data_IF_569983613065
#
_entry.id   IF_569983613065
#
_cell.length_a   1.000
_cell.length_b   1.000
_cell.length_c   1.000
_cell.angle_alpha   90.00
_cell.angle_beta   90.00
_cell.angle_gamma   90.00
#
_symmetry.space_group_name_H-M   'P 1'
#
loop_
_entity.id
_entity.type
_entity.pdbx_description
1 polymer ?
#
# COMPACT_ATOMS: atom_id res chain seq x y z
N UNK A 1 18.73 18.73 3.98
CA UNK A 1 18.83 17.97 2.86
C UNK A 1 17.49 18.51 2.06
N UNK A 2 17.58 18.81 1.39
CA UNK A 2 16.72 19.19 -0.11
C UNK A 2 15.56 18.05 -0.47
N UNK A 3 14.14 18.19 0.49
CA UNK A 3 12.94 17.31 -0.26
C UNK A 3 12.58 17.46 -1.39
N UNK A 4 13.42 17.35 -2.31
CA UNK A 4 13.18 17.64 -3.64
C UNK A 4 13.30 16.24 -4.32
N UNK A 5 12.25 15.33 -4.90
CA UNK A 5 12.63 14.28 -5.52
C UNK A 5 12.92 14.27 -6.72
N UNK A 6 13.19 13.34 -7.43
CA UNK A 6 14.24 12.38 -8.53
C UNK A 6 13.65 12.53 -9.24
N UNK A 7 13.83 12.74 -10.78
CA UNK A 7 13.01 12.07 -11.82
C UNK A 7 12.35 10.38 -11.75
N UNK A 8 13.80 9.80 -10.84
CA UNK A 8 13.62 8.27 -10.55
C UNK A 8 12.29 8.30 -9.26
N UNK A 9 12.29 9.16 -8.36
CA UNK A 9 11.01 9.12 -7.36
C UNK A 9 9.84 9.17 -8.00
N UNK A 10 9.91 10.42 -8.83
CA UNK A 10 8.35 10.82 -9.50
C UNK A 10 7.54 9.33 -10.74
N UNK A 11 8.81 8.76 -11.04
CA UNK A 11 8.37 7.65 -12.66
C UNK A 11 7.65 6.63 -11.72
N UNK A 12 8.64 6.10 -10.33
CA UNK A 12 7.93 5.23 -9.46
C UNK A 12 6.72 5.32 -8.93
N UNK A 13 6.65 7.08 -8.14
CA UNK A 13 5.09 6.76 -7.88
C UNK A 13 4.23 7.15 -8.69
N UNK A 14 4.52 7.60 -10.02
CA UNK A 14 3.44 7.36 -11.77
C UNK A 14 2.95 5.87 -11.09
N UNK A 15 4.06 5.18 -11.79
CA UNK A 15 3.88 3.69 -11.76
C UNK A 15 2.82 2.65 -10.99
N UNK A 16 3.22 3.17 -9.52
CA UNK A 16 2.51 2.42 -8.44
C UNK A 16 1.45 3.20 -7.90
N UNK A 17 1.00 4.54 -8.14
CA UNK A 17 -0.02 5.41 -7.48
C UNK A 17 -0.60 6.18 -9.04
N UNK A 18 -0.09 6.12 -10.09
CA UNK A 18 -0.71 7.49 -11.01
C UNK A 18 -0.74 8.20 -10.52
N UNK A 19 0.15 9.13 -9.65
CA UNK A 19 0.40 10.24 -9.52
C UNK A 19 1.70 11.17 -10.07
N UNK A 20 0.48 11.85 -10.77
CA UNK A 20 2.03 13.28 -11.54
C UNK A 20 1.55 14.19 -10.52
N UNK A 21 2.22 14.04 -9.94
CA UNK A 21 2.09 15.63 -8.47
C UNK A 21 1.61 14.70 -6.95
N UNK A 22 1.31 15.87 -6.25
CA UNK A 22 1.08 15.97 -5.00
C UNK A 22 -0.89 15.49 -5.16
N UNK A 23 -0.92 14.29 -4.37
CA UNK A 23 -2.47 13.90 -4.91
C UNK A 23 -3.27 14.82 -4.02
N UNK A 24 -4.92 14.77 -4.57
CA UNK A 24 -5.49 15.70 -3.98
C UNK A 24 -6.41 14.48 -2.55
N UNK A 25 -6.53 14.89 -1.62
CA UNK A 25 -7.48 14.08 -0.30
C UNK A 25 -6.50 14.09 0.22
N UNK A 26 -6.71 13.07 1.55
CA UNK A 26 -5.64 12.32 2.43
C UNK A 26 -4.53 11.40 1.43
N UNK A 27 -3.19 11.65 2.09
CA UNK A 27 -2.06 10.91 1.69
C UNK A 27 -0.63 10.92 2.60
N UNK A 28 0.14 10.30 2.54
CA UNK A 28 1.41 9.72 3.06
C UNK A 28 1.82 9.08 2.17
N UNK A 29 2.75 10.15 1.74
CA UNK A 29 4.55 9.76 0.86
C UNK A 29 5.49 9.36 1.45
N UNK A 30 6.34 8.11 1.45
CA UNK A 30 6.58 7.71 2.11
C UNK A 30 8.33 7.44 0.93
N UNK A 31 9.73 7.90 1.57
CA UNK A 31 11.06 7.43 0.94
C UNK A 31 11.93 6.67 1.79
N UNK A 32 12.49 5.76 1.45
CA UNK A 32 13.56 5.03 1.58
C UNK A 32 13.65 5.10 3.51
N UNK A 33 12.51 4.69 3.63
CA UNK A 33 11.68 4.37 5.39
C UNK A 33 11.43 5.68 5.85
N UNK A 34 11.68 6.79 5.10
CA UNK A 34 11.18 8.15 6.03
C UNK A 34 9.85 8.76 5.13
N UNK A 35 9.04 9.58 6.01
CA UNK A 35 8.42 10.61 5.73
C UNK A 35 8.72 11.54 4.66
N UNK A 36 8.28 11.54 3.66
CA UNK A 36 8.77 12.85 2.21
C UNK A 36 7.44 13.72 2.85
N UNK A 37 6.09 13.54 3.07
CA UNK A 37 5.35 14.38 3.32
C UNK A 37 3.78 13.65 3.33
N UNK A 38 2.53 14.49 3.92
CA UNK A 38 2.04 13.75 4.62
C UNK A 38 0.47 15.00 4.72
N UNK A 39 -0.80 14.56 4.39
CA UNK A 39 -1.64 15.45 4.45
C UNK A 39 -3.02 14.71 5.10
N UNK A 40 -3.69 15.24 6.10
CA UNK A 40 -5.33 15.02 6.54
C UNK A 40 -6.08 15.29 5.98
N UNK A 41 -7.39 15.14 5.17
CA UNK A 41 -8.71 15.89 5.05
C UNK A 41 -9.29 16.14 6.00
N UNK A 42 -10.29 16.88 5.53
CA UNK A 42 -11.72 16.89 6.36
C UNK A 42 -12.23 15.43 7.34
N UNK A 43 -11.77 14.62 6.49
CA UNK A 43 -12.99 13.50 7.10
C UNK A 43 -12.19 12.05 7.04
N UNK A 44 -10.22 12.60 6.83
CA UNK A 44 -9.63 11.44 7.15
C UNK A 44 -8.61 11.79 7.81
N UNK A 45 -8.11 11.47 8.77
CA UNK A 45 -7.01 11.39 9.61
C UNK A 45 -5.88 10.40 9.66
N UNK A 46 -4.51 10.81 9.52
CA UNK A 46 -3.36 10.40 9.02
C UNK A 46 -2.59 10.27 10.45
N UNK A 47 -2.32 9.74 11.10
CA UNK A 47 -1.15 9.66 12.47
C UNK A 47 -0.45 8.56 12.46
N UNK A 48 0.67 9.28 12.58
CA UNK A 48 1.49 8.02 13.37
C UNK A 48 1.32 7.15 14.22
N UNK A 49 1.44 5.99 14.04
CA UNK A 49 1.39 4.70 15.10
C UNK A 49 2.45 4.81 16.46
N UNK A 50 1.98 4.35 18.12
CA UNK A 50 2.70 4.95 18.46
C UNK A 50 3.61 3.24 18.84
N UNK A 51 3.04 1.94 18.77
CA UNK A 51 3.10 0.62 18.81
C UNK A 51 4.31 -0.16 17.77
N UNK A 52 4.12 0.48 16.46
CA UNK A 52 4.80 -0.39 15.38
C UNK A 52 5.41 0.76 14.29
N UNK A 53 6.51 1.13 13.94
CA UNK A 53 6.30 1.74 12.66
C UNK A 53 5.36 1.54 11.88
N UNK A 54 4.81 2.76 11.73
CA UNK A 54 4.07 3.00 10.27
C UNK A 54 2.83 4.07 10.49
N UNK A 55 1.08 3.80 10.13
CA UNK A 55 0.32 4.95 10.30
C UNK A 55 -0.90 3.83 10.92
N UNK A 56 -2.11 5.12 11.50
CA UNK A 56 -3.00 4.72 11.55
C UNK A 56 -4.10 5.81 10.82
N UNK A 57 -4.97 5.05 9.77
CA UNK A 57 -5.69 5.80 8.90
C UNK A 57 -7.05 5.77 9.32
N UNK A 58 -7.62 7.01 10.06
CA UNK A 58 -8.92 6.99 10.62
C UNK A 58 -9.96 7.77 9.65
N UNK A 59 -11.24 7.01 8.90
CA UNK A 59 -12.18 7.56 8.15
C UNK A 59 -13.25 7.75 8.35
N UNK A 60 -13.73 9.13 8.85
CA UNK A 60 -15.21 9.58 9.10
C UNK A 60 -16.02 8.47 8.92
N UNK A 61 -17.60 7.88 9.78
CA UNK A 61 -18.57 7.75 9.22
C UNK A 61 -19.16 8.10 8.00
N UNK A 62 -19.63 7.80 6.96
CA UNK A 62 -20.45 8.17 6.18
C UNK A 62 -19.42 9.03 5.20
N UNK A 63 -18.25 9.60 5.20
CA UNK A 63 -17.23 9.55 4.23
C UNK A 63 -17.21 9.02 2.70
N UNK A 64 -17.88 9.81 2.09
CA UNK A 64 -18.35 9.71 0.51
C UNK A 64 -17.25 10.20 -0.58
N UNK A 65 -16.61 9.34 -1.65
CA UNK A 65 -15.71 9.70 -2.67
C UNK A 65 -14.70 10.75 -1.94
N UNK A 66 -14.20 10.09 -1.34
CA UNK A 66 -12.61 10.50 -0.71
C UNK A 66 -11.75 9.98 -1.05
N UNK A 67 -10.65 9.98 -1.32
CA UNK A 67 -9.48 9.04 -1.42
C UNK A 67 -8.25 8.82 -0.57
N UNK A 68 -7.24 7.91 -0.62
CA UNK A 68 -6.29 7.98 0.58
C UNK A 68 -5.05 7.07 -0.65
N UNK A 69 -3.84 7.86 -0.49
CA UNK A 69 -2.66 7.08 -0.99
C UNK A 69 -1.70 7.44 -0.57
N UNK A 70 -0.95 6.01 -0.45
CA UNK A 70 0.06 6.11 0.96
C UNK A 70 1.03 4.64 0.23
N UNK A 71 1.63 5.72 -1.06
CA UNK A 71 2.81 4.69 -1.85
C UNK A 71 3.97 5.01 -1.42
N UNK A 72 4.80 3.91 -1.07
CA UNK A 72 6.32 3.90 -0.30
C UNK A 72 7.06 4.16 -1.76
N UNK A 73 8.59 4.45 -2.19
CA UNK A 73 9.31 4.41 -2.93
C UNK A 73 10.52 4.27 -2.09
N UNK A 74 11.56 2.75 -2.68
CA UNK A 74 12.85 2.93 -2.05
C UNK A 74 13.63 2.96 -3.22
N UNK A 75 14.76 4.04 -2.90
CA UNK A 75 16.24 3.98 -3.90
C UNK A 75 16.95 3.83 -3.45
N UNK A 76 17.63 3.06 -1.88
CA UNK A 76 18.27 3.52 -1.53
C UNK A 76 18.64 1.68 -1.21
N UNK A 77 19.64 0.93 -1.91
CA UNK A 77 20.06 -0.24 -2.08
C UNK A 77 20.45 -0.72 -0.76
N UNK A 78 20.23 -2.17 0.24
CA UNK A 78 20.30 -2.70 0.94
C UNK A 78 19.43 -2.05 2.42
N UNK A 79 18.46 -1.48 2.13
CA UNK A 79 17.33 -0.77 3.35
C UNK A 79 16.52 -2.26 3.56
N UNK A 80 16.50 -2.68 4.45
CA UNK A 80 15.06 -3.46 4.70
C UNK A 80 13.89 -2.55 5.55
N UNK A 81 12.88 -2.43 4.67
CA UNK A 81 11.18 -1.61 5.64
C UNK A 81 10.24 -2.30 5.96
N UNK A 82 9.81 -2.25 6.77
CA UNK A 82 8.37 -3.23 7.63
C UNK A 82 7.47 -2.41 8.16
N UNK A 83 6.58 -1.43 7.40
CA UNK A 83 5.59 -0.83 7.78
C UNK A 83 4.16 -1.47 8.55
N UNK A 84 3.83 -1.00 9.44
CA UNK A 84 2.09 -1.21 9.62
C UNK A 84 1.31 -0.04 9.59
N UNK A 85 -0.02 -0.41 8.66
CA UNK A 85 -0.61 0.80 8.48
C UNK A 85 -2.53 -0.21 8.66
N UNK A 86 -2.81 1.07 9.61
CA UNK A 86 -4.48 0.09 9.88
C UNK A 86 -4.94 1.30 9.48
N UNK A 87 -6.01 1.13 8.63
CA UNK A 87 -7.04 1.35 8.09
C UNK A 87 -8.51 1.62 9.02
N UNK A 88 -8.88 2.40 9.69
CA UNK A 88 -10.03 2.57 10.16
C UNK A 88 -11.60 3.04 9.39
N UNK A 89 -12.24 2.20 8.79
CA UNK A 89 -13.36 2.77 8.25
C UNK A 89 -14.73 2.70 8.55
N UNK A 90 -14.60 4.25 8.63
CA UNK A 90 -16.76 4.13 9.50
C UNK A 90 -17.44 3.73 8.96
N UNK A 91 -18.79 3.51 9.95
CA UNK A 91 -20.01 2.71 9.06
C UNK A 91 -20.29 3.90 8.01
N UNK A 92 -21.08 2.94 7.22
CA UNK A 92 -21.74 3.85 5.47
C UNK A 92 -20.94 4.71 5.22
N UNK A 93 -19.26 4.50 4.98
CA UNK A 93 -18.26 4.97 4.75
C UNK A 93 -18.40 4.43 2.56
N UNK A 94 -17.47 5.64 1.69
CA UNK A 94 -17.78 5.06 0.77
C UNK A 94 -16.50 6.04 -0.18
N UNK A 95 -15.16 4.53 -0.25
CA UNK A 95 -13.69 5.45 -0.26
C UNK A 95 -13.38 4.99 -1.42
N UNK A 96 -12.09 5.28 -1.73
CA UNK A 96 -10.85 4.71 -2.38
C UNK A 96 -9.74 4.79 -2.06
N UNK A 97 -9.36 3.98 -1.59
CA UNK A 97 -7.82 3.33 -1.04
C UNK A 97 -6.76 3.26 -1.76
N UNK A 98 -5.74 3.73 -2.60
CA UNK A 98 -4.07 3.84 -3.61
C UNK A 98 -3.33 3.53 -2.50
N UNK A 99 -2.52 2.27 -2.85
CA UNK A 99 -1.05 2.13 -2.04
C UNK A 99 -0.20 1.61 -3.22
N UNK A 100 0.82 1.58 -2.95
CA UNK A 100 1.73 0.90 -3.53
C UNK A 100 3.62 1.11 -3.48
N UNK A 101 4.20 0.05 -3.66
CA UNK A 101 5.30 -0.05 -3.52
C UNK A 101 6.20 -0.39 -4.51
N UNK A 102 7.31 0.91 -4.59
CA UNK A 102 8.17 0.76 -5.89
C UNK A 102 9.53 0.87 -5.05
N UNK A 103 10.42 -0.45 -5.98
CA UNK A 103 11.60 -0.02 -5.76
C UNK A 103 12.87 -0.32 -6.78
N UNK A 104 13.36 0.63 -6.65
CA UNK A 104 14.74 0.87 -8.05
C UNK A 104 15.75 0.34 -6.60
N UNK A 105 16.33 -0.59 -7.25
CA UNK A 105 17.73 -0.77 -6.70
C UNK A 105 18.80 -0.73 -7.71
N UNK A 106 19.66 -0.41 -7.95
CA UNK A 106 20.74 -0.21 -8.38
C UNK A 106 22.37 -0.36 -7.95
N UNK A 107 22.18 -1.09 -6.71
CA UNK A 107 23.11 -1.69 -5.96
C UNK A 107 22.71 -3.07 -6.11
N UNK A 108 24.41 -3.54 -5.22
CA UNK A 108 24.08 -5.62 -5.19
C UNK A 108 24.08 -5.78 -3.95
N UNK A 109 23.20 -5.17 -3.09
CA UNK A 109 22.72 -5.60 -1.82
C UNK A 109 21.37 -5.53 -1.82
N UNK A 110 19.99 -6.84 -1.23
CA UNK A 110 18.93 -7.07 -1.23
C UNK A 110 18.59 -5.82 -0.83
N UNK A 111 17.17 -5.75 -1.39
CA UNK A 111 16.15 -4.13 -0.72
C UNK A 111 15.22 -5.16 -0.91
N UNK A 112 14.39 -4.46 0.49
CA UNK A 112 13.33 -5.21 0.73
C UNK A 112 12.21 -3.94 1.93
N UNK A 113 10.92 -3.92 0.87
CA UNK A 113 10.08 -3.40 2.05
C UNK A 113 8.54 -4.32 1.71
N UNK A 114 8.27 -4.13 3.50
CA UNK A 114 7.17 -4.97 3.58
C UNK A 114 5.89 -3.94 4.55
N UNK A 115 4.80 -4.27 3.19
CA UNK A 115 3.94 -3.48 3.70
C UNK A 115 3.09 -4.34 4.40
N UNK A 116 2.47 -3.96 5.79
CA UNK A 116 1.81 -4.85 6.74
C UNK A 116 0.02 -4.15 6.70
N UNK A 117 -0.50 -4.26 5.62
CA UNK A 117 -2.09 -3.20 6.14
C UNK A 117 -3.46 -4.26 6.83
N UNK A 118 -3.80 -3.33 7.38
CA UNK A 118 -4.96 -4.00 8.04
C UNK A 118 -6.13 -3.05 8.30
N UNK A 119 -7.28 -3.43 7.65
CA UNK A 119 -8.55 -2.81 7.16
C UNK A 119 -9.61 -3.49 8.23
N UNK A 120 -10.24 -2.57 8.78
CA UNK A 120 -10.82 -2.52 9.92
C UNK A 120 -12.47 -1.84 9.33
N UNK A 121 -13.17 -2.44 8.57
CA UNK A 121 -14.42 -1.90 7.60
C UNK A 121 -15.78 -1.64 8.36
N UNK A 122 -16.09 -0.80 8.66
CA UNK A 122 -17.28 -0.86 9.32
C UNK A 122 -18.72 -1.14 8.57
N UNK A 123 -19.70 -1.15 9.70
CA UNK A 123 -20.86 -1.41 8.94
C UNK A 123 -21.70 -1.07 7.61
N UNK A 124 -21.86 -1.96 6.62
CA UNK A 124 -22.30 -0.80 5.33
C UNK A 124 -21.27 -0.05 4.31
N UNK A 125 -20.31 0.23 4.63
CA UNK A 125 -19.11 0.53 4.16
C UNK A 125 -18.66 -0.16 3.15
N UNK A 126 -18.00 0.45 2.14
CA UNK A 126 -17.80 0.38 0.98
C UNK A 126 -16.25 0.86 0.57
N UNK A 127 -15.29 0.51 0.25
CA UNK A 127 -13.98 0.26 -0.16
C UNK A 127 -13.71 -0.66 -1.39
N UNK A 128 -13.12 0.44 -2.27
CA UNK A 128 -12.48 0.06 -3.12
C UNK A 128 -10.55 0.65 -2.40
N UNK A 129 -10.03 -1.20 -2.88
CA UNK A 129 -8.59 -0.51 -2.04
C UNK A 129 -7.83 -1.32 -3.64
N UNK A 130 -6.74 -0.79 -4.15
CA UNK A 130 -5.95 -0.95 -5.21
C UNK A 130 -4.47 -0.57 -4.80
N UNK A 131 -3.42 -1.84 -5.28
CA UNK A 131 -2.33 -1.34 -4.88
C UNK A 131 -1.53 -2.10 -5.98
N UNK A 132 -0.31 -1.54 -6.07
CA UNK A 132 0.57 -2.10 -7.35
C UNK A 132 1.81 -1.89 -6.54
N UNK A 133 2.67 -3.15 -7.18
CA UNK A 133 3.62 -3.25 -6.50
C UNK A 133 4.66 -3.37 -7.89
N UNK A 134 6.14 -2.63 -7.75
CA UNK A 134 7.24 -2.52 -9.18
C UNK A 134 8.10 -2.40 -8.47
N UNK A 135 9.26 -3.26 -8.98
CA UNK A 135 10.24 -3.32 -8.95
C UNK A 135 11.37 -2.83 -10.51
N UNK A 136 12.29 -2.36 -10.10
CA UNK A 136 13.61 -2.06 -11.35
C UNK A 136 14.70 -1.25 -11.16
N UNK A 137 15.86 -1.40 -11.97
CA UNK A 137 16.99 -1.21 -11.38
C UNK A 137 18.05 -1.95 -12.19
N UNK A 138 19.26 -1.36 -12.81
CA UNK A 138 20.10 -2.12 -12.97
C UNK A 138 20.92 -3.26 -12.30
N UNK A 139 20.92 -3.08 -11.18
CA UNK A 139 21.57 -3.66 -9.58
C UNK A 139 21.58 -4.97 -9.98
N UNK A 140 22.82 -5.88 -8.85
CA UNK A 140 22.49 -7.12 -8.82
C UNK A 140 21.62 -7.86 -7.32
N UNK A 141 21.19 -6.77 -6.84
CA UNK A 141 20.58 -6.13 -5.60
C UNK A 141 19.49 -7.42 -5.72
N UNK A 142 18.62 -7.82 -4.92
CA UNK A 142 16.76 -8.14 -4.88
C UNK A 142 15.91 -7.00 -4.77
N UNK A 143 15.23 -7.31 -4.93
CA UNK A 143 13.90 -5.80 -5.31
C UNK A 143 13.02 -7.21 -4.69
N UNK A 144 12.77 -7.15 -3.13
CA UNK A 144 11.71 -8.15 -2.56
C UNK A 144 10.43 -7.55 -1.91
N UNK A 145 9.75 -7.82 -1.39
CA UNK A 145 8.16 -6.82 -1.42
C UNK A 145 7.45 -8.21 -1.28
N UNK A 146 7.17 -8.44 0.79
CA UNK A 146 6.47 -9.36 0.84
C UNK A 146 5.33 -8.78 1.96
N UNK A 147 4.26 -7.97 1.06
CA UNK A 147 3.09 -7.92 1.79
C UNK A 147 2.42 -8.54 2.56
N UNK A 148 1.27 -8.30 3.68
CA UNK A 148 0.63 -8.89 4.35
C UNK A 148 -0.66 -8.19 4.31
N UNK A 149 -1.78 -8.37 4.13
CA UNK A 149 -3.06 -8.05 4.04
C UNK A 149 -4.16 -8.54 4.82
N UNK A 150 -4.58 -8.09 6.11
CA UNK A 150 -5.39 -8.12 6.78
C UNK A 150 -6.97 -7.51 6.80
N UNK A 151 -7.97 -8.34 6.50
CA UNK A 151 -9.41 -7.57 6.49
C UNK A 151 -10.47 -8.07 7.58
N UNK A 152 -10.77 -6.72 8.51
CA UNK A 152 -11.60 -7.61 8.99
C UNK A 152 -12.94 -6.35 8.65
N UNK A 153 -14.35 -7.20 8.07
CA UNK A 153 -15.39 -6.65 7.94
C UNK A 153 -16.70 -6.76 8.84
N UNK A 154 -17.43 -5.69 9.17
CA UNK A 154 -18.50 -5.63 9.94
C UNK A 154 -20.11 -6.05 8.76
N UNK A 155 -21.28 -6.54 9.56
CA UNK A 155 -22.12 -6.42 8.75
C UNK A 155 -22.37 -5.53 7.65
N UNK A 156 -22.92 -6.21 6.69
CA UNK A 156 -23.02 -5.16 5.60
C UNK A 156 -22.07 -4.67 4.48
N UNK A 157 -20.83 -4.81 4.83
CA UNK A 157 -19.33 -4.26 4.16
C UNK A 157 -19.28 -4.56 3.44
N UNK A 158 -18.87 -4.26 2.34
CA UNK A 158 -18.44 -4.09 0.80
C UNK A 158 -16.80 -3.89 0.19
N UNK A 159 -15.72 -4.81 0.16
CA UNK A 159 -14.98 -4.21 -0.11
C UNK A 159 -14.66 -5.01 -1.37
N UNK A 160 -13.33 -4.28 -2.47
CA UNK A 160 -13.28 -4.69 -3.70
C UNK A 160 -11.24 -4.15 -3.73
N UNK A 161 -10.79 -5.29 -3.62
CA UNK A 161 -9.52 -5.68 -3.83
C UNK A 161 -8.52 -5.48 -5.19
N UNK A 162 -7.74 -4.65 -5.60
CA UNK A 162 -6.96 -4.82 -6.82
C UNK A 162 -5.58 -5.20 -6.37
N UNK A 163 -5.06 -5.76 -6.53
CA UNK A 163 -3.51 -6.21 -5.89
C UNK A 163 -2.60 -6.50 -7.37
N UNK A 164 -1.69 -5.54 -7.51
CA UNK A 164 -0.95 -6.12 -9.12
C UNK A 164 0.32 -6.13 -8.86
N UNK A 165 0.85 -6.88 -8.79
CA UNK A 165 2.82 -6.87 -9.22
C UNK A 165 3.07 -6.58 -10.71
N UNK A 166 3.68 -5.39 -11.41
CA UNK A 166 3.00 -5.56 -12.39
C UNK A 166 4.61 -5.60 -13.25
N UNK A 167 5.40 -5.70 -12.30
CA UNK A 167 6.91 -6.37 -13.15
C UNK A 167 7.97 -6.50 -12.04
N UNK A 168 9.13 -7.10 -12.16
CA UNK A 168 10.94 -6.69 -11.81
C UNK A 168 11.00 -7.37 -10.31
N UNK A 169 9.75 -7.41 -9.66
CA UNK A 169 10.32 -8.00 -8.10
C UNK A 169 10.95 -9.33 -7.88
N UNK A 170 12.20 -9.51 -7.80
CA UNK A 170 13.19 -10.30 -7.55
C UNK A 170 12.18 -11.85 -6.81
N UNK A 171 11.37 -11.37 -5.42
CA UNK A 171 10.64 -12.23 -5.06
C UNK A 171 9.53 -11.81 -3.76
N UNK A 172 8.71 -12.43 -3.95
CA UNK A 172 7.46 -12.23 -3.13
C UNK A 172 6.64 -13.07 -2.07
N UNK A 173 6.27 -13.06 -0.77
CA UNK A 173 5.30 -13.92 -0.54
C UNK A 173 4.19 -12.73 0.01
N UNK A 174 3.21 -13.13 -0.27
CA UNK A 174 1.76 -12.15 -0.34
C UNK A 174 0.92 -12.81 0.76
N UNK A 175 0.68 -12.39 2.00
CA UNK A 175 -0.22 -13.22 2.77
C UNK A 175 -1.69 -12.17 2.73
N UNK A 176 -3.00 -13.00 2.91
CA UNK A 176 -4.36 -12.16 2.66
C UNK A 176 -4.92 -13.06 3.88
N UNK A 177 -5.49 -12.46 5.10
CA UNK A 177 -6.42 -12.59 5.95
C UNK A 177 -7.81 -12.07 6.08
N UNK A 178 -8.69 -12.70 5.99
CA UNK A 178 -9.80 -12.03 5.82
C UNK A 178 -11.03 -12.64 6.41
N UNK A 179 -11.65 -12.02 7.60
CA UNK A 179 -12.79 -11.95 8.42
C UNK A 179 -14.07 -11.23 8.21
N UNK A 180 -15.45 -11.70 7.85
CA UNK A 180 -16.31 -11.69 6.83
C UNK A 180 -17.12 -11.80 8.46
N UNK A 181 -18.34 -10.28 8.34
CA UNK A 181 -19.25 -10.39 8.87
C UNK A 181 -20.33 -10.88 8.36
N UNK A 182 -21.75 -10.94 9.11
CA UNK A 182 -22.75 -11.37 8.24
C UNK A 182 -23.01 -9.95 7.01
N UNK A 183 -23.39 -10.73 5.81
CA UNK A 183 -24.01 -10.47 4.81
C UNK A 183 -22.50 -9.40 4.07
N UNK A 184 -21.50 -9.22 4.51
CA UNK A 184 -20.27 -8.70 3.76
C UNK A 184 -19.82 -9.32 3.20
N UNK A 185 -19.14 -8.57 2.03
CA UNK A 185 -18.48 -9.13 0.38
C UNK A 185 -17.33 -8.87 0.32
N UNK A 186 -16.51 -9.81 -0.17
CA UNK A 186 -15.17 -9.46 -0.17
C UNK A 186 -14.73 -10.18 -1.52
N UNK A 187 -14.29 -8.90 -2.82
CA UNK A 187 -14.24 -9.33 -4.54
C UNK A 187 -12.54 -8.93 -3.88
N UNK A 188 -11.76 -9.81 -4.12
CA UNK A 188 -10.19 -9.87 -4.33
C UNK A 188 -9.88 -10.19 -6.11
N UNK A 189 -9.02 -9.15 -6.65
CA UNK A 189 -8.22 -9.92 -7.71
C UNK A 189 -6.72 -9.68 -7.26
N UNK A 190 -5.80 -10.65 -7.79
CA UNK A 190 -4.50 -10.49 -7.62
C UNK A 190 -3.79 -10.73 -9.24
N UNK A 191 -2.73 -9.92 -9.16
CA UNK A 191 -2.42 -10.25 -10.76
C UNK A 191 -0.78 -9.95 -10.58
N UNK A 192 0.02 -11.39 -10.67
CA UNK A 192 1.22 -11.48 -9.99
C UNK A 192 2.73 -11.68 -11.36
N UNK A 193 2.96 -10.43 -11.72
CA UNK A 193 3.69 -10.86 -13.06
C UNK A 193 5.50 -11.55 -12.80
N UNK A 194 5.76 -12.40 -12.92
CA UNK A 194 7.14 -13.02 -12.89
C UNK A 194 7.87 -13.27 -13.90
N UNK A 195 8.99 -12.69 -14.58
CA UNK A 195 9.52 -13.13 -15.85
C UNK A 195 11.62 -13.55 -15.05
N UNK A 196 11.99 -13.97 -15.92
CA UNK A 196 13.39 -15.32 -15.78
C UNK A 196 13.04 -16.06 -14.47
N UNK A 197 13.87 -15.72 -13.15
CA UNK A 197 14.49 -16.15 -12.13
C UNK A 197 13.66 -15.90 -11.12
N UNK A 198 12.31 -15.18 -10.98
CA UNK A 198 11.56 -14.29 -10.57
C UNK A 198 10.68 -14.98 -9.49
N UNK A 199 10.02 -15.48 -8.46
CA UNK A 199 9.30 -16.00 -7.14
C UNK A 199 8.12 -15.14 -6.97
N UNK A 200 6.75 -15.66 -6.94
CA UNK A 200 5.59 -15.02 -6.32
C UNK A 200 5.12 -15.94 -5.42
N UNK A 201 4.78 -16.02 -4.10
CA UNK A 201 3.93 -16.68 -3.64
C UNK A 201 2.77 -16.22 -3.66
N UNK A 202 1.41 -16.46 -3.19
CA UNK A 202 0.09 -16.03 -2.19
C UNK A 202 -0.75 -16.96 -1.81
N UNK A 203 -0.53 -17.02 -0.63
CA UNK A 203 -1.36 -17.52 0.44
C UNK A 203 -2.76 -16.86 0.94
N UNK A 204 -4.45 -17.04 0.53
CA UNK A 204 -5.51 -16.35 0.99
C UNK A 204 -6.07 -16.98 2.43
N UNK A 205 -6.18 -16.91 3.11
CA UNK A 205 -7.20 -17.81 4.45
C UNK A 205 -8.30 -16.91 5.03
#
# INVERSE_FOLDING_TARGET
>A
MDKVLKPIDDKLLEMIADLHGMPKGAFNIRKDGQLVERHSSANIEIVTKTDYPGIDIKIAPGTKNETVHIPVIVTASGLTDVVYNSFYVGEDADVLIVAGCGIHNAGSEKTEHDGIHTFYLGKNSRVRYVEKHYGEGEGSGDRVLNPVTNVEMDEGAFCEMEMVQLAGVSSSIRETNAKLGKNAQLILTERLLTHDDQTATSDMK
#
